data_IF_762972413805
#
_entry.id   IF_762972413805
#
_cell.length_a   1.000
_cell.length_b   1.000
_cell.length_c   1.000
_cell.angle_alpha   90.00
_cell.angle_beta   90.00
_cell.angle_gamma   90.00
#
_symmetry.space_group_name_H-M   'P 1'
#
loop_
_entity.id
_entity.type
_entity.pdbx_description
1 polymer ?
#
# COMPACT_ATOMS: atom_id res chain seq x y z
N UNK A 1 0.62 -45.78 10.07
CA UNK A 1 -0.97 -45.72 11.17
C UNK A 1 -0.39 -44.40 11.86
N UNK A 2 -0.97 -43.65 12.16
CA UNK A 2 -0.73 -42.46 13.15
C UNK A 2 -1.94 -42.73 14.11
N UNK A 3 -1.79 -43.05 15.39
CA UNK A 3 -2.24 -42.77 16.64
C UNK A 3 -2.50 -41.51 17.13
N UNK A 4 -3.34 -40.77 17.68
CA UNK A 4 -4.30 -39.69 18.23
C UNK A 4 -2.87 -39.27 19.81
N UNK A 5 -3.34 -38.07 19.63
CA UNK A 5 -3.13 -37.15 20.90
C UNK A 5 -3.65 -36.01 20.44
N UNK A 6 -4.86 -35.64 20.99
CA UNK A 6 -5.19 -34.57 21.86
C UNK A 6 -4.68 -33.63 22.72
N UNK A 7 -4.73 -32.27 22.71
CA UNK A 7 -3.88 -31.96 23.99
C UNK A 7 -4.95 -30.37 24.24
N UNK A 8 -6.26 -30.89 25.32
CA UNK A 8 -6.56 -29.77 25.99
C UNK A 8 -5.72 -29.73 27.59
N UNK A 9 -5.56 -28.73 27.85
CA UNK A 9 -4.97 -28.58 28.67
C UNK A 9 -4.40 -27.01 28.97
N UNK A 10 -5.64 -25.83 30.23
CA UNK A 10 -5.33 -24.66 30.25
C UNK A 10 -3.91 -25.19 31.88
N UNK A 11 -3.34 -23.65 31.78
CA UNK A 11 -2.75 -23.22 33.25
C UNK A 11 -3.31 -22.03 33.34
N UNK A 12 -3.76 -21.29 34.13
CA UNK A 12 -4.24 -20.17 34.70
C UNK A 12 -3.14 -19.66 34.94
N UNK A 13 -3.47 -18.13 35.41
CA UNK A 13 -3.05 -17.16 36.65
C UNK A 13 -1.75 -15.70 36.42
N UNK A 14 -2.42 -14.66 36.58
CA UNK A 14 -1.44 -13.62 36.64
C UNK A 14 -1.62 -12.79 36.77
N UNK A 15 -3.38 -12.47 37.61
CA UNK A 15 -3.58 -11.09 37.78
C UNK A 15 -2.90 -10.19 38.33
N UNK A 16 -2.76 -8.93 37.67
CA UNK A 16 -2.58 -7.56 38.66
C UNK A 16 -2.40 -6.75 38.01
N UNK A 17 -3.54 -5.72 38.55
CA UNK A 17 -3.30 -4.34 38.29
C UNK A 17 -2.05 -3.88 37.68
N UNK A 18 -2.14 -2.71 36.85
CA UNK A 18 -1.61 -1.53 36.75
C UNK A 18 -2.20 -0.67 36.04
N UNK A 19 -2.99 0.07 36.34
CA UNK A 19 -3.32 1.64 35.48
C UNK A 19 -1.86 2.05 35.74
N UNK A 20 -0.90 2.14 34.67
CA UNK A 20 -0.12 2.93 34.66
C UNK A 20 -0.58 4.21 34.20
N UNK A 21 0.11 5.45 35.03
CA UNK A 21 0.08 6.64 34.71
C UNK A 21 0.49 7.07 33.57
N UNK A 22 -0.69 8.30 32.99
CA UNK A 22 -0.11 9.33 32.21
C UNK A 22 1.28 9.58 31.55
N UNK A 23 0.99 8.96 29.84
CA UNK A 23 2.36 8.66 29.29
C UNK A 23 1.44 9.34 28.14
N UNK A 24 1.49 10.32 27.42
CA UNK A 24 0.61 10.41 26.03
C UNK A 24 0.27 9.94 25.58
N UNK A 25 -0.94 9.14 25.33
CA UNK A 25 -1.48 8.32 24.61
C UNK A 25 -2.38 8.94 23.33
N UNK A 26 -1.17 9.05 22.03
CA UNK A 26 -1.82 9.66 20.69
C UNK A 26 -3.18 8.65 20.90
N UNK A 27 -4.43 9.09 21.29
CA UNK A 27 -5.51 8.45 20.75
C UNK A 27 -6.22 9.64 19.69
N UNK A 28 -5.92 9.01 18.25
CA UNK A 28 -6.37 9.81 17.15
C UNK A 28 -5.66 9.68 16.39
N UNK A 29 -6.38 8.28 15.19
CA UNK A 29 -5.76 8.50 13.30
C UNK A 29 -4.75 8.77 13.25
N UNK A 30 -4.31 7.53 12.58
CA UNK A 30 -3.38 6.89 11.48
C UNK A 30 -4.01 6.36 10.48
N UNK A 31 -4.21 7.41 9.38
CA UNK A 31 -4.36 7.58 8.10
C UNK A 31 -2.49 7.50 8.03
N UNK A 32 -1.60 6.64 7.66
CA UNK A 32 -0.37 6.76 7.36
C UNK A 32 0.16 8.68 6.74
N UNK A 33 0.73 9.47 7.33
CA UNK A 33 1.29 10.74 7.43
C UNK A 33 1.35 11.58 5.71
N UNK A 34 1.92 10.37 5.12
CA UNK A 34 2.79 10.57 3.48
C UNK A 34 1.10 10.71 2.67
N UNK A 35 -0.05 11.03 2.95
CA UNK A 35 -1.19 11.77 2.50
C UNK A 35 -1.38 13.03 3.08
N UNK A 36 -0.56 13.56 3.96
CA UNK A 36 -0.29 15.04 4.41
C UNK A 36 0.87 15.51 4.49
N UNK A 37 2.09 15.07 3.89
CA UNK A 37 3.16 15.57 3.52
C UNK A 37 3.88 15.30 1.84
N UNK A 38 2.82 15.16 1.35
CA UNK A 38 2.61 14.98 -0.24
C UNK A 38 3.36 16.67 -0.96
N UNK A 39 4.20 16.77 -1.69
CA UNK A 39 4.69 17.55 -2.15
C UNK A 39 4.06 17.61 -3.49
N UNK A 40 2.75 18.66 -3.89
CA UNK A 40 2.25 18.34 -5.13
C UNK A 40 0.58 18.63 -4.37
N UNK A 41 0.21 18.99 -3.65
CA UNK A 41 -1.04 19.91 -3.32
C UNK A 41 -1.38 21.28 -3.25
N UNK A 42 -0.02 21.83 -4.10
CA UNK A 42 -0.18 23.74 -4.53
C UNK A 42 0.31 23.36 -5.59
N UNK A 43 -0.51 24.12 -6.48
CA UNK A 43 0.06 24.36 -8.13
C UNK A 43 1.19 25.23 -7.95
N UNK A 44 2.38 24.73 -8.49
CA UNK A 44 3.42 25.46 -8.72
C UNK A 44 3.35 25.77 -10.12
N UNK A 45 2.69 27.39 -9.82
CA UNK A 45 3.03 28.16 -10.49
C UNK A 45 4.57 29.07 -10.94
N UNK A 46 5.37 27.98 -11.63
CA UNK A 46 6.84 28.87 -11.73
C UNK A 46 7.82 28.05 -12.31
N UNK A 47 8.10 28.01 -14.04
CA UNK A 47 9.19 28.15 -14.32
C UNK A 47 10.24 27.44 -14.75
N UNK A 48 9.88 26.59 -15.62
CA UNK A 48 11.17 25.84 -16.76
C UNK A 48 12.62 26.27 -16.09
N UNK A 49 13.27 25.18 -15.57
CA UNK A 49 14.79 24.82 -15.88
C UNK A 49 15.09 23.64 -16.45
N UNK A 50 16.02 23.46 -17.46
CA UNK A 50 16.47 21.98 -18.05
C UNK A 50 17.70 21.34 -16.89
N UNK A 51 18.07 20.18 -17.35
CA UNK A 51 18.53 19.73 -16.52
C UNK A 51 20.34 19.95 -17.19
N UNK A 52 21.16 20.14 -16.13
CA UNK A 52 22.70 20.54 -16.48
C UNK A 52 23.23 19.63 -15.90
N UNK A 53 24.29 19.16 -16.58
CA UNK A 53 24.79 17.33 -16.12
C UNK A 53 25.76 17.74 -15.26
N UNK A 54 25.72 16.14 -14.28
CA UNK A 54 27.05 15.84 -13.54
C UNK A 54 27.45 16.91 -11.92
N UNK A 55 27.65 16.42 -11.23
CA UNK A 55 28.30 14.52 -11.05
C UNK A 55 28.23 13.67 -9.91
N UNK A 56 28.68 12.11 -10.63
CA UNK A 56 27.98 11.25 -9.12
C UNK A 56 28.26 11.79 -7.80
N UNK A 57 27.42 11.81 -7.06
CA UNK A 57 27.37 12.85 -5.40
C UNK A 57 28.40 11.25 -4.73
N UNK A 58 29.51 11.81 -3.95
CA UNK A 58 29.90 11.18 -2.87
C UNK A 58 29.31 10.04 -2.17
N UNK A 59 29.45 9.15 -1.83
CA UNK A 59 29.26 7.47 -1.02
C UNK A 59 28.77 8.16 0.09
N UNK A 60 27.32 8.58 0.26
CA UNK A 60 26.87 8.27 1.83
C UNK A 60 26.63 7.23 2.36
N UNK A 61 26.84 6.96 3.62
CA UNK A 61 26.49 5.34 4.14
C UNK A 61 25.61 5.04 4.22
N UNK A 62 25.52 4.31 2.99
CA UNK A 62 24.23 3.85 2.03
C UNK A 62 24.03 2.49 3.02
N UNK A 63 24.47 2.25 3.93
CA UNK A 63 24.17 0.62 4.43
C UNK A 63 23.84 0.34 6.11
N UNK A 64 22.98 -0.04 6.07
CA UNK A 64 22.10 -0.05 7.86
C UNK A 64 23.03 -0.65 8.76
N UNK A 65 22.96 -0.31 9.81
CA UNK A 65 23.61 -0.91 11.16
C UNK A 65 22.91 -0.81 12.29
N UNK A 66 21.57 -0.71 12.22
CA UNK A 66 20.39 -0.71 13.00
C UNK A 66 20.18 -1.88 13.30
N UNK A 67 18.73 -2.64 14.15
CA UNK A 67 17.78 -3.26 13.86
C UNK A 67 16.70 -2.79 13.46
N UNK A 68 16.06 -3.03 12.02
CA UNK A 68 14.60 -2.47 11.96
C UNK A 68 13.77 -2.51 12.73
N UNK A 69 12.83 -1.79 12.63
CA UNK A 69 11.49 -1.64 13.69
C UNK A 69 10.25 -2.86 13.71
N UNK A 70 9.85 -2.91 14.61
CA UNK A 70 9.00 -4.41 14.91
C UNK A 70 7.72 -3.55 13.81
N UNK A 71 6.97 -4.75 13.26
CA UNK A 71 6.11 -4.54 12.71
C UNK A 71 4.96 -4.37 13.02
N UNK A 72 3.85 -3.06 12.73
CA UNK A 72 2.85 -2.33 13.27
C UNK A 72 2.04 -3.46 13.29
N UNK A 73 1.55 -3.73 14.85
CA UNK A 73 0.27 -4.62 14.87
C UNK A 73 -0.80 -4.58 15.05
N UNK A 74 -1.41 -2.71 14.50
CA UNK A 74 -2.15 -2.21 14.64
C UNK A 74 -3.29 -2.58 13.57
N UNK A 75 -4.33 -2.94 13.47
CA UNK A 75 -5.06 -3.83 12.78
C UNK A 75 -5.45 -2.91 11.39
N UNK A 76 -5.08 -1.17 11.90
CA UNK A 76 -5.30 -0.25 10.58
C UNK A 76 -4.41 -0.49 9.81
N UNK A 77 -3.56 -0.70 10.14
CA UNK A 77 -2.04 -0.99 9.31
C UNK A 77 -2.34 -1.76 8.28
N UNK A 78 -2.57 -1.99 7.46
CA UNK A 78 -2.49 -2.70 5.91
C UNK A 78 -1.51 -2.81 5.07
N UNK A 79 -0.96 -3.95 5.55
CA UNK A 79 0.11 -3.84 4.64
C UNK A 79 0.20 -4.24 3.20
N UNK A 80 0.77 -3.68 1.80
CA UNK A 80 0.46 -3.36 0.69
C UNK A 80 0.43 -5.00 -0.15
N UNK A 81 -0.21 -5.13 -1.01
CA UNK A 81 -0.30 -6.66 -1.81
C UNK A 81 1.68 -6.57 -2.19
N UNK A 82 2.28 -5.58 -2.77
CA UNK A 82 3.67 -5.59 -3.01
C UNK A 82 4.51 -6.46 -1.56
N UNK A 83 4.09 -6.72 -0.45
CA UNK A 83 5.07 -7.07 0.71
C UNK A 83 5.53 -8.52 0.59
N UNK A 84 6.78 -8.70 0.74
CA UNK A 84 7.52 -10.03 0.79
C UNK A 84 7.98 -10.30 2.62
N UNK A 85 7.91 -11.40 2.80
CA UNK A 85 8.54 -11.11 4.16
C UNK A 85 9.47 -12.39 3.50
N UNK A 86 10.89 -12.74 4.01
CA UNK A 86 11.86 -12.77 4.11
C UNK A 86 12.21 -13.30 5.82
N UNK A 87 12.76 -14.75 5.60
CA UNK A 87 13.13 -15.68 6.74
C UNK A 87 14.65 -15.11 6.94
N UNK A 88 15.19 -14.05 8.02
CA UNK A 88 16.03 -13.77 8.19
C UNK A 88 15.86 -13.28 9.91
N UNK A 89 17.37 -13.76 10.56
CA UNK A 89 17.58 -13.11 12.14
C UNK A 89 17.84 -11.48 11.86
N UNK A 90 18.25 -10.86 10.59
CA UNK A 90 19.27 -9.62 10.54
C UNK A 90 18.53 -9.10 9.54
N UNK A 91 17.96 -7.61 9.99
CA UNK A 91 16.91 -6.87 9.48
C UNK A 91 18.57 -6.25 8.57
N UNK A 92 19.35 -5.87 9.00
CA UNK A 92 20.49 -5.16 8.14
C UNK A 92 20.94 -5.95 7.49
N UNK A 93 21.34 -7.16 7.38
CA UNK A 93 21.59 -8.19 5.59
C UNK A 93 20.13 -7.46 4.89
N UNK A 94 19.38 -8.27 5.09
CA UNK A 94 18.57 -7.84 4.78
C UNK A 94 18.21 -6.51 3.93
N UNK A 95 18.68 -5.36 4.25
CA UNK A 95 18.40 -4.10 3.81
C UNK A 95 19.72 -3.89 3.12
N UNK A 96 20.54 -4.01 3.47
CA UNK A 96 22.24 -3.94 2.83
C UNK A 96 22.24 -4.78 0.96
N UNK A 97 21.56 -6.09 1.69
CA UNK A 97 21.36 -7.10 0.46
C UNK A 97 20.39 -6.43 -1.02
N UNK A 98 19.04 -5.94 -0.25
CA UNK A 98 18.59 -4.94 -1.27
C UNK A 98 18.74 -3.06 -1.39
N UNK A 99 19.86 -2.79 -0.66
CA UNK A 99 20.41 -1.63 -1.10
C UNK A 99 21.69 -2.26 -1.96
N UNK A 100 22.55 -3.49 -2.14
CA UNK A 100 23.49 -3.63 -3.13
C UNK A 100 22.31 -3.94 -4.61
N UNK A 101 21.13 -4.69 -4.72
CA UNK A 101 20.23 -4.71 -5.40
C UNK A 101 19.97 -3.26 -6.28
N UNK A 102 19.26 -2.16 -5.41
CA UNK A 102 18.97 -1.03 -6.05
C UNK A 102 20.52 -0.30 -6.69
N UNK A 103 21.82 -0.26 -6.32
CA UNK A 103 22.89 0.15 -6.39
C UNK A 103 23.67 -0.91 -7.98
N UNK A 104 23.54 -2.21 -8.23
CA UNK A 104 24.20 -2.94 -9.00
C UNK A 104 23.39 -3.28 -10.31
N UNK A 105 21.66 -3.62 -9.61
CA UNK A 105 20.94 -4.41 -10.14
C UNK A 105 19.87 -3.56 -11.61
N UNK A 106 19.74 -2.31 -10.90
CA UNK A 106 18.98 -1.47 -11.61
C UNK A 106 19.62 -0.62 -12.35
N UNK A 107 19.44 -0.30 -14.12
CA UNK A 107 20.08 0.62 -14.67
C UNK A 107 20.25 2.11 -14.02
N UNK A 108 19.19 2.48 -14.24
CA UNK A 108 19.00 4.04 -13.60
C UNK A 108 18.54 4.04 -12.42
N UNK A 109 18.91 4.73 -11.24
CA UNK A 109 18.07 4.69 -10.22
C UNK A 109 19.16 5.62 -9.58
N UNK A 110 18.21 6.36 -8.61
CA UNK A 110 18.49 7.24 -7.93
C UNK A 110 18.32 6.81 -6.30
N UNK A 111 18.26 6.66 -5.33
CA UNK A 111 18.49 6.18 -4.13
C UNK A 111 18.93 6.66 -3.01
N UNK A 112 17.96 6.82 -1.78
CA UNK A 112 18.39 7.17 -0.51
C UNK A 112 17.93 6.20 0.49
N UNK A 113 18.52 5.48 1.50
CA UNK A 113 18.10 4.93 2.59
C UNK A 113 18.15 5.98 4.36
N UNK A 114 17.08 6.05 4.51
CA UNK A 114 17.02 7.15 5.93
C UNK A 114 16.76 5.89 6.80
N UNK A 115 18.03 5.87 7.89
CA UNK A 115 18.24 4.51 9.07
C UNK A 115 17.66 4.75 9.86
N UNK A 116 17.13 6.05 10.36
CA UNK A 116 16.28 6.63 11.40
C UNK A 116 15.07 6.15 11.12
N UNK A 117 14.27 6.13 10.07
CA UNK A 117 13.07 5.46 9.97
C UNK A 117 13.08 4.24 9.03
N UNK A 118 14.26 3.68 8.70
CA UNK A 118 14.68 1.91 8.54
C UNK A 118 13.80 2.01 6.81
N UNK A 119 13.51 3.03 6.19
CA UNK A 119 13.14 2.77 4.80
C UNK A 119 14.21 3.84 3.55
N UNK A 120 13.78 2.94 2.25
CA UNK A 120 14.88 2.99 1.11
C UNK A 120 13.48 4.07 0.39
N UNK A 121 14.53 5.10 -0.41
CA UNK A 121 13.66 6.06 -1.21
C UNK A 121 13.86 6.16 -2.54
N UNK A 122 13.71 5.83 -3.64
CA UNK A 122 14.42 5.12 -4.88
C UNK A 122 13.55 6.14 -5.93
N UNK A 123 14.14 6.53 -6.80
CA UNK A 123 13.67 6.98 -7.96
C UNK A 123 14.54 6.32 -9.42
N UNK A 124 13.43 5.74 -10.04
CA UNK A 124 13.76 4.27 -10.83
C UNK A 124 13.02 4.86 -12.44
N UNK A 125 14.71 4.95 -13.33
CA UNK A 125 14.02 5.15 -14.37
C UNK A 125 13.90 3.90 -15.81
N UNK A 126 13.11 4.18 -16.51
CA UNK A 126 13.59 3.10 -17.52
C UNK A 126 14.47 3.35 -18.92
N UNK A 127 14.12 2.82 -19.87
CA UNK A 127 14.97 2.83 -20.91
C UNK A 127 14.80 4.11 -22.08
N UNK A 128 13.04 4.26 -22.12
CA UNK A 128 12.43 5.37 -22.19
C UNK A 128 12.41 6.56 -21.94
N UNK A 129 12.24 6.78 -20.98
CA UNK A 129 12.08 7.93 -19.84
C UNK A 129 11.36 7.76 -18.96
N UNK A 130 10.76 6.70 -18.97
CA UNK A 130 9.12 6.64 -18.14
C UNK A 130 10.37 6.48 -16.59
N UNK A 131 9.34 7.15 -15.04
CA UNK A 131 10.15 7.47 -13.95
C UNK A 131 9.02 6.75 -13.18
N UNK A 132 9.57 6.11 -12.09
CA UNK A 132 8.65 5.67 -11.00
C UNK A 132 9.47 6.13 -9.69
N UNK A 133 8.78 6.30 -8.74
CA UNK A 133 9.16 6.24 -6.93
C UNK A 133 8.65 5.64 -6.65
N UNK A 134 9.68 4.50 -5.66
CA UNK A 134 10.01 3.21 -5.06
C UNK A 134 9.82 3.92 -3.84
N UNK A 135 9.37 3.73 -2.66
CA UNK A 135 9.41 3.33 -1.20
C UNK A 135 9.83 2.01 -0.49
N UNK A 136 10.11 1.47 0.41
CA UNK A 136 10.66 0.23 1.03
C UNK A 136 11.04 0.51 2.10
N UNK A 137 9.76 -0.10 2.87
CA UNK A 137 9.79 -0.31 4.51
C UNK A 137 10.08 -1.35 4.89
N UNK A 138 11.12 -1.87 6.25
CA UNK A 138 11.50 -3.02 6.03
C UNK A 138 11.14 -3.32 7.60
N UNK A 139 10.42 -4.27 8.38
CA UNK A 139 9.98 -4.59 9.80
C UNK A 139 10.34 -5.51 10.14
N UNK A 140 10.75 -5.84 11.28
CA UNK A 140 11.02 -7.08 12.02
C UNK A 140 9.72 -7.76 12.28
N UNK A 141 9.68 -9.49 12.48
CA UNK A 141 8.34 -9.81 12.38
C UNK A 141 8.88 -10.99 13.29
N UNK A 142 8.62 -10.66 14.70
CA UNK A 142 9.33 -11.80 15.50
C UNK A 142 11.17 -12.14 15.71
N UNK A 143 11.56 -13.02 15.86
CA UNK A 143 13.01 -13.16 15.63
C UNK A 143 13.93 -13.71 14.45
N UNK A 144 13.03 -14.51 13.51
CA UNK A 144 13.41 -14.45 11.94
C UNK A 144 12.94 -14.34 11.17
N UNK A 145 12.00 -12.98 10.74
CA UNK A 145 11.52 -12.79 9.96
C UNK A 145 12.08 -11.30 9.76
N UNK A 146 12.06 -10.95 8.64
CA UNK A 146 11.95 -9.55 7.94
C UNK A 146 11.04 -9.14 6.91
N UNK A 147 9.81 -8.45 6.94
CA UNK A 147 8.83 -8.07 6.28
C UNK A 147 9.28 -6.68 5.36
N UNK A 148 9.51 -6.69 4.14
CA UNK A 148 9.76 -5.52 3.02
C UNK A 148 8.34 -5.33 2.34
N UNK A 149 8.12 -4.13 2.64
CA UNK A 149 6.89 -3.50 2.20
C UNK A 149 7.25 -2.47 0.62
N UNK A 150 6.94 -2.76 0.11
CA UNK A 150 7.67 -1.90 -1.66
C UNK A 150 5.84 -0.97 -1.94
N UNK A 151 6.20 0.51 -1.72
CA UNK A 151 5.07 1.18 -2.33
C UNK A 151 5.29 1.85 -3.52
N UNK A 152 4.47 2.60 -4.46
CA UNK A 152 4.66 2.94 -5.34
C UNK A 152 4.34 4.48 -4.96
N UNK A 153 4.72 5.43 -4.82
CA UNK A 153 4.79 6.91 -4.15
C UNK A 153 4.19 7.83 -5.86
N UNK A 154 4.55 7.46 -6.77
CA UNK A 154 4.14 8.52 -8.07
C UNK A 154 4.70 7.36 -8.94
N UNK A 155 4.65 8.16 -10.50
CA UNK A 155 4.78 7.52 -11.36
C UNK A 155 4.68 6.11 -11.96
N UNK A 156 4.80 5.60 -12.99
CA UNK A 156 5.13 4.58 -13.61
C UNK A 156 4.69 3.32 -12.71
N UNK A 157 3.39 2.89 -12.83
CA UNK A 157 3.22 1.70 -11.87
C UNK A 157 3.84 -0.14 -12.68
N UNK A 158 3.72 -0.36 -13.96
CA UNK A 158 4.71 -0.72 -14.75
C UNK A 158 5.81 -0.81 -14.41
N UNK A 159 6.33 0.51 -14.63
CA UNK A 159 8.25 0.46 -13.68
C UNK A 159 7.84 -0.16 -12.23
N UNK A 160 7.41 0.09 -11.72
CA UNK A 160 7.49 -0.02 -10.17
C UNK A 160 7.27 -1.57 -10.09
N UNK A 161 5.76 -2.59 -10.80
CA UNK A 161 6.26 -3.59 -10.82
C UNK A 161 7.19 -4.44 -11.34
N UNK A 162 7.93 -4.37 -12.21
CA UNK A 162 8.92 -5.09 -13.12
C UNK A 162 10.33 -4.63 -11.87
N UNK A 163 9.77 -3.26 -11.30
CA UNK A 163 11.35 -3.08 -9.46
C UNK A 163 10.82 -4.23 -8.60
N UNK A 164 9.49 -4.20 -8.17
CA UNK A 164 9.08 -4.77 -7.02
C UNK A 164 9.49 -6.72 -7.56
N UNK A 165 8.97 -7.03 -8.93
CA UNK A 165 9.28 -8.15 -8.87
C UNK A 165 10.56 -8.54 -9.65
N UNK A 166 11.77 -7.92 -10.04
CA UNK A 166 13.39 -8.26 -9.61
C UNK A 166 13.97 -8.12 -8.68
N UNK A 167 13.37 -7.17 -7.45
CA UNK A 167 13.61 -7.16 -6.47
C UNK A 167 13.00 -8.89 -5.24
N UNK A 168 12.19 -9.02 -5.77
CA UNK A 168 11.59 -10.25 -5.14
C UNK A 168 12.18 -11.41 -5.85
N UNK A 169 13.01 -11.70 -7.02
CA UNK A 169 13.80 -12.52 -7.55
C UNK A 169 15.17 -12.46 -7.08
N UNK A 170 15.35 -11.39 -6.82
CA UNK A 170 16.60 -11.43 -5.95
C UNK A 170 17.06 -11.93 -4.70
N UNK A 171 15.63 -11.97 -3.59
CA UNK A 171 15.50 -12.24 -2.53
C UNK A 171 14.96 -13.78 -2.04
N UNK A 172 14.23 -14.12 -3.67
CA UNK A 172 14.24 -15.55 -3.67
C UNK A 172 14.67 -16.41 -4.26
N UNK A 173 16.13 -16.12 -4.16
CA UNK A 173 16.92 -17.01 -5.02
C UNK A 173 17.30 -18.20 -3.88
N UNK A 174 17.00 -18.01 -2.16
CA UNK A 174 17.55 -18.47 -0.73
C UNK A 174 16.21 -19.38 -0.36
N UNK A 175 14.63 -19.42 -1.09
CA UNK A 175 13.31 -20.29 -0.63
C UNK A 175 11.72 -19.65 -0.57
N UNK A 176 11.27 -20.05 -1.37
CA UNK A 176 9.91 -20.40 -0.62
C UNK A 176 9.18 -19.13 -0.73
N UNK A 177 9.58 -17.94 -1.67
CA UNK A 177 8.99 -16.65 -1.85
C UNK A 177 7.99 -16.96 -3.02
N UNK A 178 6.57 -17.04 -2.68
CA UNK A 178 5.21 -16.94 -4.12
C UNK A 178 5.82 -15.83 -4.78
N UNK A 179 4.86 -16.58 -5.76
CA UNK A 179 4.54 -15.66 -7.26
C UNK A 179 4.30 -14.70 -7.41
N UNK A 180 5.25 -13.24 -7.71
CA UNK A 180 4.96 -11.82 -7.53
C UNK A 180 3.54 -11.65 -7.70
N UNK A 181 2.84 -10.96 -6.94
CA UNK A 181 1.63 -10.56 -7.07
C UNK A 181 1.50 -9.49 -8.17
N UNK A 182 1.36 -9.39 -9.47
CA UNK A 182 0.72 -8.36 -10.05
C UNK A 182 -0.12 -7.25 -9.76
N UNK A 183 -0.26 -6.28 -10.19
CA UNK A 183 -1.03 -4.89 -9.57
C UNK A 183 -1.59 -4.46 -10.53
N UNK A 184 -2.17 -4.85 -11.10
CA UNK A 184 -3.09 -3.85 -12.71
C UNK A 184 -2.81 -2.32 -12.29
N UNK A 185 -2.53 -1.86 -13.66
CA UNK A 185 -2.45 -0.18 -13.13
C UNK A 185 -3.88 0.30 -14.10
N UNK A 186 -4.30 1.21 -13.14
CA UNK A 186 -5.22 2.36 -13.38
C UNK A 186 -4.45 3.40 -14.96
N UNK A 187 -5.29 3.32 -15.94
CA UNK A 187 -4.52 4.23 -17.31
C UNK A 187 -4.90 5.61 -16.34
N UNK A 188 -3.73 6.42 -16.36
CA UNK A 188 -3.22 7.58 -16.30
C UNK A 188 -3.94 8.95 -17.25
N UNK A 189 -4.82 8.66 -18.22
CA UNK A 189 -5.26 9.76 -19.28
C UNK A 189 -7.03 9.83 -18.85
N UNK A 190 -6.59 11.60 -19.27
CA UNK A 190 -8.09 12.23 -18.97
C UNK A 190 -9.19 11.67 -20.05
N UNK A 191 -8.45 10.35 -20.76
CA UNK A 191 -10.07 9.90 -21.60
C UNK A 191 -9.69 8.42 -21.49
N UNK A 192 -9.96 8.48 -19.99
CA UNK A 192 -9.87 6.87 -19.61
C UNK A 192 -11.28 6.32 -19.59
N UNK A 193 -12.46 5.49 -20.18
CA UNK A 193 -13.81 5.17 -19.92
C UNK A 193 -13.56 3.70 -19.13
N UNK A 194 -15.16 3.79 -18.70
CA UNK A 194 -15.25 2.95 -17.72
C UNK A 194 -14.47 1.27 -17.73
N UNK A 195 -14.46 1.17 -18.97
CA UNK A 195 -14.58 -0.80 -19.80
C UNK A 195 -12.84 -0.74 -19.11
N UNK A 196 -11.58 0.39 -19.76
CA UNK A 196 -10.15 0.41 -19.38
C UNK A 196 -9.84 0.08 -18.09
N UNK A 197 -10.85 0.32 -16.65
CA UNK A 197 -10.86 0.20 -15.76
C UNK A 197 -11.57 -0.86 -14.86
N UNK A 198 -11.65 -1.89 -15.76
CA UNK A 198 -12.22 -3.29 -15.48
C UNK A 198 -11.38 -4.19 -14.68
N UNK A 199 -10.20 -4.35 -15.36
CA UNK A 199 -8.47 -4.98 -14.61
C UNK A 199 -8.38 -4.56 -13.08
N UNK A 200 -8.78 -3.11 -12.57
CA UNK A 200 -8.52 -2.45 -11.41
C UNK A 200 -9.71 -2.77 -10.75
N UNK A 201 -11.18 -2.23 -10.99
CA UNK A 201 -12.09 -2.58 -10.93
C UNK A 201 -12.43 -4.50 -10.15
N UNK A 202 -12.09 -5.42 -10.90
CA UNK A 202 -11.71 -7.20 -10.58
C UNK A 202 -10.84 -7.31 -9.47
N UNK A 203 -10.40 -6.18 -8.94
CA UNK A 203 -9.78 -6.47 -7.71
C UNK A 203 -10.25 -6.31 -6.78
N UNK A 204 -11.44 -5.57 -6.90
CA UNK A 204 -12.54 -5.03 -5.65
C UNK A 204 -12.90 -6.21 -5.94
N UNK A 205 -13.19 -7.42 -6.21
CA UNK A 205 -13.24 -8.58 -5.76
C UNK A 205 -13.14 -9.39 -5.29
N UNK A 206 -11.07 -9.88 -5.35
CA UNK A 206 -10.28 -10.63 -5.06
C UNK A 206 -10.74 -10.63 -3.72
N UNK A 207 -10.73 -11.69 -2.94
CA UNK A 207 -10.71 -12.36 -1.35
C UNK A 207 -9.82 -11.81 -0.61
N UNK A 208 -9.01 -11.25 -1.18
CA UNK A 208 -7.94 -11.17 -0.37
C UNK A 208 -7.97 -9.53 -0.17
N UNK A 209 -7.99 -9.02 1.42
CA UNK A 209 -8.61 -7.75 1.36
C UNK A 209 -7.43 -6.72 1.29
N UNK A 210 -6.09 -6.98 1.42
CA UNK A 210 -5.01 -6.30 0.76
C UNK A 210 -5.31 -5.61 -0.62
N UNK A 211 -5.73 -6.91 -1.65
CA UNK A 211 -5.79 -6.87 -3.12
C UNK A 211 -6.96 -5.87 -3.49
N UNK A 212 -7.68 -5.54 -2.68
CA UNK A 212 -9.31 -4.94 -2.51
C UNK A 212 -8.77 -3.47 -2.27
N UNK A 213 -7.92 -3.42 -1.17
CA UNK A 213 -7.24 -1.97 -1.03
C UNK A 213 -6.71 -1.36 -1.86
N UNK A 214 -5.42 -1.89 -2.12
CA UNK A 214 -4.80 -1.33 -3.63
C UNK A 214 -5.78 -1.26 -5.01
N UNK A 215 -6.72 -2.11 -4.83
CA UNK A 215 -7.44 -2.07 -6.43
C UNK A 215 -8.34 -0.30 -5.87
N UNK A 216 -9.05 -0.30 -4.81
CA UNK A 216 -9.87 1.21 -3.86
C UNK A 216 -8.56 2.14 -4.29
N UNK A 217 -7.60 2.05 -4.08
CA UNK A 217 -6.34 3.36 -3.50
C UNK A 217 -6.34 3.70 -5.04
N UNK A 218 -5.78 2.62 -6.09
CA UNK A 218 -5.73 3.06 -7.76
C UNK A 218 -6.99 3.38 -8.31
N UNK A 219 -7.98 3.34 -8.05
CA UNK A 219 -9.16 4.23 -8.59
C UNK A 219 -9.64 5.45 -7.69
N UNK A 220 -9.25 5.04 -6.65
CA UNK A 220 -9.30 6.27 -5.55
C UNK A 220 -7.96 7.61 -6.06
N UNK A 221 -7.09 7.05 -6.68
CA UNK A 221 -6.07 8.25 -6.80
C UNK A 221 -5.51 8.59 -8.15
N UNK A 222 -6.79 7.98 -9.71
CA UNK A 222 -6.10 8.29 -10.91
C UNK A 222 -7.31 8.37 -11.75
N UNK A 223 -8.59 8.36 -11.29
CA UNK A 223 -9.70 8.49 -12.61
C UNK A 223 -10.89 8.57 -12.11
N UNK A 224 -10.36 9.61 -11.25
CA UNK A 224 -11.88 10.75 -11.27
C UNK A 224 -13.07 10.38 -10.70
N UNK A 225 -14.16 11.05 -11.52
CA UNK A 225 -15.48 10.22 -11.48
C UNK A 225 -15.96 8.91 -12.33
N UNK A 226 -15.05 8.68 -12.68
CA UNK A 226 -15.13 7.70 -14.25
C UNK A 226 -14.43 6.03 -13.25
N UNK A 227 -13.94 6.15 -11.99
CA UNK A 227 -13.93 5.38 -11.14
C UNK A 227 -14.80 4.80 -10.43
N UNK A 228 -15.76 6.15 -10.14
CA UNK A 228 -17.29 5.73 -9.32
C UNK A 228 -18.43 5.11 -10.00
N UNK A 229 -18.48 5.39 -11.63
CA UNK A 229 -19.10 4.77 -12.50
C UNK A 229 -18.97 3.57 -12.78
N UNK A 230 -17.30 3.16 -13.15
CA UNK A 230 -16.73 1.96 -13.35
C UNK A 230 -17.09 0.92 -12.46
N UNK A 231 -17.02 0.81 -10.90
CA UNK A 231 -17.32 0.42 -9.88
C UNK A 231 -18.95 -0.14 -9.76
N UNK A 232 -19.45 1.02 -10.01
CA UNK A 232 -21.05 0.93 -10.09
C UNK A 232 -21.84 0.21 -11.12
N UNK A 233 -21.07 0.05 -12.87
CA UNK A 233 -21.64 -0.70 -13.57
C UNK A 233 -21.00 -2.52 -13.63
N UNK A 234 -19.82 -2.31 -13.24
CA UNK A 234 -19.46 -3.53 -12.73
C UNK A 234 -19.93 -4.95 -11.96
N UNK A 235 -20.50 -4.44 -10.99
CA UNK A 235 -21.32 -5.47 -10.41
C UNK A 235 -22.43 -5.07 -9.55
N UNK A 236 -23.68 -5.13 -9.29
CA UNK A 236 -24.96 -4.03 -8.57
C UNK A 236 -24.50 -4.48 -7.40
N UNK A 237 -24.59 -3.82 -6.52
CA UNK A 237 -23.91 -3.61 -4.87
C UNK A 237 -23.00 -4.07 -4.60
N UNK A 238 -21.65 -3.60 -5.59
CA UNK A 238 -20.55 -3.68 -4.94
C UNK A 238 -19.86 -2.42 -4.17
N UNK A 239 -20.59 -1.66 -4.60
CA UNK A 239 -20.27 -0.40 -3.61
C UNK A 239 -20.52 -0.47 -2.29
N UNK A 240 -21.89 -0.84 -2.32
CA UNK A 240 -23.26 -1.06 -0.89
C UNK A 240 -22.45 -2.32 -0.49
N UNK A 241 -21.63 -3.41 -0.67
CA UNK A 241 -20.87 -4.30 -0.08
C UNK A 241 -19.58 -3.78 0.73
N UNK A 242 -18.61 -2.90 -0.06
CA UNK A 242 -17.50 -2.45 -0.19
C UNK A 242 -17.33 -1.29 1.08
N UNK A 243 -18.48 -0.62 1.40
CA UNK A 243 -18.77 0.63 2.62
C UNK A 243 -18.70 -0.47 3.52
N UNK A 244 -19.19 -1.74 3.55
CA UNK A 244 -19.25 -2.18 5.27
C UNK A 244 -17.72 -3.53 4.78
N UNK A 245 -16.72 -3.41 4.08
CA UNK A 245 -15.87 -4.47 4.22
C UNK A 245 -15.00 -4.45 5.60
N UNK A 246 -14.70 -5.53 6.06
CA UNK A 246 -13.76 -5.76 7.37
C UNK A 246 -12.85 -4.73 7.61
N UNK A 247 -11.98 -4.66 6.25
CA UNK A 247 -11.20 -4.22 5.87
C UNK A 247 -11.10 -3.01 6.06
N UNK A 248 -10.60 -1.59 6.67
CA UNK A 248 -10.80 -0.27 7.15
C UNK A 248 -10.20 0.80 6.09
N UNK A 249 -9.03 -0.37 5.24
CA UNK A 249 -8.24 0.96 3.91
C UNK A 249 -8.89 0.14 3.14
N UNK A 250 -9.71 -1.14 2.69
CA UNK A 250 -10.60 -1.01 1.80
C UNK A 250 -11.92 0.06 1.96
N UNK A 251 -12.37 0.03 2.69
CA UNK A 251 -13.70 1.18 3.29
C UNK A 251 -13.00 2.61 2.98
N UNK A 252 -11.75 3.34 3.42
CA UNK A 252 -11.11 4.07 2.93
C UNK A 252 -10.98 4.33 2.00
N UNK A 253 -10.85 3.78 0.99
CA UNK A 253 -10.62 3.97 -0.30
C UNK A 253 -11.67 4.64 -1.48
N UNK A 254 -12.71 2.80 -1.13
CA UNK A 254 -14.51 3.05 -1.56
C UNK A 254 -14.60 4.70 -0.84
N UNK A 255 -14.24 5.23 0.50
CA UNK A 255 -15.06 6.41 0.48
C UNK A 255 -14.05 7.17 -0.23
N UNK A 256 -12.96 7.69 -1.05
CA UNK A 256 -12.21 8.18 -1.66
C UNK A 256 -12.66 7.86 -3.03
N UNK A 257 -13.12 7.08 -3.35
CA UNK A 257 -14.11 6.81 -4.74
C UNK A 257 -15.53 7.42 -4.90
N UNK A 258 -16.35 7.65 -3.66
CA UNK A 258 -17.49 8.28 -3.69
C UNK A 258 -17.33 9.63 -3.32
N UNK A 259 -16.01 10.23 -2.62
CA UNK A 259 -16.01 11.73 -2.95
C UNK A 259 -15.74 12.31 -4.03
N UNK A 260 -14.99 11.43 -5.10
CA UNK A 260 -14.87 11.42 -5.83
C UNK A 260 -15.55 11.66 -7.45
N UNK A 261 -16.85 11.08 -6.98
CA UNK A 261 -18.27 10.72 -8.15
C UNK A 261 -18.55 11.77 -8.25
N UNK A 262 -19.23 12.06 -9.14
CA UNK A 262 -19.75 13.45 -10.08
C UNK A 262 -20.98 13.08 -9.72
N UNK A 263 -21.89 14.07 -8.44
CA UNK A 263 -22.54 14.09 -8.56
C UNK A 263 -23.94 15.10 -9.23
N UNK A 264 -23.49 15.48 -10.43
CA UNK A 264 -23.74 16.52 -11.60
C UNK A 264 -24.43 15.32 -12.54
N UNK A 265 -23.74 13.81 -11.98
CA UNK A 265 -24.51 12.93 -13.34
C UNK A 265 -25.48 12.18 -13.06
N UNK A 266 -26.53 12.06 -13.58
CA UNK A 266 -28.16 11.62 -13.17
C UNK A 266 -28.02 9.90 -13.02
N UNK A 267 -26.77 9.33 -14.01
CA UNK A 267 -26.52 8.04 -14.08
C UNK A 267 -26.02 7.83 -12.67
N UNK A 268 -24.90 8.76 -12.11
CA UNK A 268 -24.32 8.13 -11.18
C UNK A 268 -25.18 8.07 -9.97
N UNK A 269 -25.98 9.39 -9.82
CA UNK A 269 -27.31 8.98 -8.80
C UNK A 269 -27.94 8.55 -8.92
N UNK A 270 -28.92 8.38 -10.11
CA UNK A 270 -29.52 7.15 -9.94
C UNK A 270 -29.14 5.32 -9.53
N UNK A 271 -28.17 5.16 -9.90
CA UNK A 271 -27.26 4.45 -9.36
C UNK A 271 -26.79 4.23 -8.18
N UNK A 272 -26.55 5.34 -7.33
CA UNK A 272 -26.22 4.99 -5.69
C UNK A 272 -27.24 5.21 -5.48
N UNK A 273 -28.29 5.84 -5.85
CA UNK A 273 -29.73 5.16 -4.91
C UNK A 273 -30.18 3.67 -5.39
N UNK A 274 -30.25 3.30 -6.55
CA UNK A 274 -31.16 1.94 -6.69
C UNK A 274 -30.10 0.44 -5.92
N UNK A 275 -28.79 0.76 -5.89
CA UNK A 275 -27.72 -0.27 -5.05
C UNK A 275 -27.81 0.36 -3.97
N UNK A 276 -28.29 1.18 -3.24
CA UNK A 276 -28.54 1.55 -1.65
C UNK A 276 -27.60 1.85 -1.19
N UNK A 277 -26.34 2.61 -2.09
CA UNK A 277 -24.83 2.97 -1.55
C UNK A 277 -24.91 3.97 -0.46
N UNK A 278 -26.65 4.55 -0.32
CA UNK A 278 -26.12 5.78 0.86
C UNK A 278 -26.85 5.34 1.88
N UNK A 279 -27.87 4.42 2.13
CA UNK A 279 -28.16 3.61 3.49
C UNK A 279 -26.90 3.09 3.81
N UNK A 280 -26.11 2.38 3.15
CA UNK A 280 -25.16 1.58 3.40
C UNK A 280 -24.04 2.01 4.10
N UNK A 281 -23.53 2.93 4.03
CA UNK A 281 -22.62 4.53 4.58
C UNK A 281 -23.30 4.79 5.70
N UNK A 282 -24.12 5.38 5.79
CA UNK A 282 -25.33 5.26 7.23
C UNK A 282 -25.50 4.40 7.93
N UNK A 283 -25.38 3.38 7.97
CA UNK A 283 -25.66 2.13 8.59
C UNK A 283 -24.39 1.82 8.81
N UNK A 284 -23.18 2.05 8.16
CA UNK A 284 -21.50 2.12 8.81
C UNK A 284 -21.20 3.07 9.53
N UNK A 285 -21.72 4.20 9.96
CA UNK A 285 -21.39 5.03 10.12
C UNK A 285 -22.26 5.11 11.27
N UNK A 286 -23.04 4.89 11.76
CA UNK A 286 -24.35 4.39 12.65
C UNK A 286 -23.59 3.45 13.85
N UNK A 287 -22.95 2.11 13.22
CA UNK A 287 -22.40 1.40 13.80
C UNK A 287 -20.94 1.83 14.35
N UNK A 288 -20.33 2.71 13.55
CA UNK A 288 -19.29 3.37 14.68
C UNK A 288 -19.26 4.05 15.60
N UNK A 289 -20.70 4.68 15.90
CA UNK A 289 -21.53 5.67 17.12
C UNK A 289 -21.59 4.83 17.98
N UNK A 290 -22.08 3.21 18.54
CA UNK A 290 -22.50 2.75 18.97
C UNK A 290 -21.32 1.73 20.24
N UNK A 291 -20.17 2.16 19.68
CA UNK A 291 -19.03 1.40 19.98
C UNK A 291 -18.34 2.28 20.66
#
# INVERSE_FOLDING_TARGET
MTDKFDNDTRARCGSSDMYGEVGDVTRGVALDMDILTAPGLLPSTTGKQQPTSLPLAEAHQTRCTGPAPEAPEDPMYVYPATTINVTSSDSCEVANDLIEFFEQKLDLCDFEFDKDHFHLSSDVYDKNGDKTTVMVYFFRVGQDHVRICFRCQGGSRKLFNEVYRRATEHLSSEGELGKPTEIPEAPESDDVTEEALSPVVEMLDEPSPRIRAEGAGALASGCGCVASRAVLLHRDGMLRSLVKDPCVAVVIGVCQILMNAELSDDFTVTMLSEQEVVPAVMEAIAGCTER
#
